data_IF_573995451192
#
_entry.id   IF_573995451192
#
_cell.length_a   1.000
_cell.length_b   1.000
_cell.length_c   1.000
_cell.angle_alpha   90.00
_cell.angle_beta   90.00
_cell.angle_gamma   90.00
#
_symmetry.space_group_name_H-M   'P 1'
#
loop_
_entity.id
_entity.type
_entity.pdbx_description
1 polymer ?
#
# COMPACT_ATOMS: atom_id res chain seq x y z
N UNK A 1 -23.44 22.40 10.61
CA UNK A 1 -23.62 21.42 10.12
C UNK A 1 -23.25 19.96 10.89
N UNK A 2 -24.01 19.10 10.42
CA UNK A 2 -23.64 17.48 12.31
C UNK A 2 -22.73 16.83 11.46
N UNK A 3 -21.74 16.41 12.16
CA UNK A 3 -20.61 15.44 11.09
C UNK A 3 -21.05 13.88 11.24
N UNK A 4 -20.07 13.14 10.64
CA UNK A 4 -20.47 11.94 11.19
C UNK A 4 -19.73 11.45 12.25
N UNK A 5 -21.04 9.82 13.13
CA UNK A 5 -20.09 9.48 14.36
C UNK A 5 -19.05 8.31 13.29
N UNK A 6 -18.88 7.76 12.79
CA UNK A 6 -18.14 6.74 12.06
C UNK A 6 -17.58 7.54 10.27
N UNK A 7 -16.04 7.20 10.44
CA UNK A 7 -15.19 7.46 9.25
C UNK A 7 -14.57 6.00 8.85
N UNK A 8 -14.85 5.91 7.93
CA UNK A 8 -13.80 4.30 7.29
C UNK A 8 -12.55 5.45 6.56
N UNK A 9 -11.65 5.00 7.21
CA UNK A 9 -9.98 5.30 6.45
C UNK A 9 -9.74 4.18 5.63
N UNK A 10 -9.26 4.75 3.73
CA UNK A 10 -8.71 3.95 3.35
C UNK A 10 -7.22 4.15 2.97
N UNK A 11 -6.53 3.47 3.58
CA UNK A 11 -5.06 3.22 3.56
C UNK A 11 -4.61 2.92 1.67
N UNK A 12 -3.37 3.99 1.43
CA UNK A 12 -3.40 3.56 -0.07
C UNK A 12 -1.49 4.27 -0.05
N UNK A 13 -0.98 4.38 1.22
CA UNK A 13 0.34 4.37 0.95
C UNK A 13 1.41 3.26 0.22
N UNK A 14 0.81 2.27 0.71
CA UNK A 14 1.86 0.90 -0.06
C UNK A 14 1.62 0.93 -1.66
N UNK A 15 0.04 1.45 -1.97
CA UNK A 15 0.25 1.28 -3.01
C UNK A 15 0.09 2.71 -3.70
N UNK A 16 -0.51 3.73 -3.90
CA UNK A 16 -0.87 5.11 -4.33
C UNK A 16 0.55 6.04 -3.52
N UNK A 17 0.95 5.64 -2.86
CA UNK A 17 2.22 6.38 -1.88
C UNK A 17 3.51 5.89 -2.81
N UNK A 18 4.07 5.06 -2.93
CA UNK A 18 5.04 4.41 -3.34
C UNK A 18 5.67 4.04 -4.21
N UNK A 19 4.20 4.03 -5.12
CA UNK A 19 4.25 3.95 -6.93
C UNK A 19 4.80 6.14 -7.41
N UNK A 20 4.50 6.99 -6.37
CA UNK A 20 5.26 8.34 -6.75
C UNK A 20 6.33 8.74 -6.05
N UNK A 21 6.75 7.98 -5.14
CA UNK A 21 8.32 7.68 -4.41
C UNK A 21 9.47 7.21 -5.63
N UNK A 22 10.36 8.36 -5.89
CA UNK A 22 11.55 8.36 -6.65
C UNK A 22 12.24 7.05 -6.65
N UNK A 23 12.09 6.49 -5.17
CA UNK A 23 12.78 5.14 -5.29
C UNK A 23 12.08 4.07 -5.21
N UNK A 24 12.68 2.58 -5.90
CA UNK A 24 11.80 1.32 -5.35
C UNK A 24 12.59 1.24 -4.29
N UNK A 25 10.72 1.10 -3.19
CA UNK A 25 11.63 0.31 -2.30
C UNK A 25 11.31 -1.32 -2.06
N UNK A 26 12.18 -2.13 -1.92
CA UNK A 26 12.55 -3.22 -1.45
C UNK A 26 10.84 -3.71 -0.98
N UNK A 27 11.04 -5.52 -1.56
CA UNK A 27 9.65 -6.21 -0.99
C UNK A 27 9.38 -6.07 0.05
N UNK A 28 10.64 -6.55 0.94
CA UNK A 28 10.46 -6.99 2.45
C UNK A 28 9.64 -5.72 3.22
N UNK A 29 10.51 -4.85 3.22
CA UNK A 29 9.83 -3.17 3.51
C UNK A 29 8.46 -3.11 3.16
N UNK A 30 8.21 -3.38 1.74
CA UNK A 30 6.74 -3.25 1.58
C UNK A 30 5.77 -4.13 2.44
N UNK A 31 6.53 -5.03 2.91
CA UNK A 31 5.62 -6.11 3.72
C UNK A 31 5.66 -5.83 4.94
N UNK A 32 6.91 -5.23 5.65
CA UNK A 32 6.74 -5.03 6.79
C UNK A 32 6.04 -3.71 6.79
N UNK A 33 5.83 -2.38 6.22
CA UNK A 33 4.99 -1.38 5.97
C UNK A 33 3.83 -2.21 6.43
N UNK A 34 3.05 -2.92 5.28
CA UNK A 34 1.58 -3.42 5.54
C UNK A 34 1.31 -4.24 6.43
N UNK A 35 2.09 -5.01 7.34
CA UNK A 35 2.10 -5.59 8.35
C UNK A 35 1.70 -4.43 9.56
N UNK A 36 2.80 -3.02 9.83
CA UNK A 36 2.19 -1.98 10.68
C UNK A 36 1.29 -1.40 10.42
N UNK A 37 1.04 -1.42 9.70
CA UNK A 37 -0.54 -0.90 9.28
C UNK A 37 -1.47 -1.67 9.73
N UNK A 38 -1.39 -2.77 10.03
CA UNK A 38 -2.83 -3.79 10.21
C UNK A 38 -2.58 -3.45 11.32
N UNK A 39 -1.57 -3.69 11.89
CA UNK A 39 -1.41 -3.49 13.43
C UNK A 39 -1.17 -2.38 14.46
N UNK A 40 -1.95 -1.12 13.14
CA UNK A 40 -2.48 0.00 13.58
C UNK A 40 -3.83 0.05 13.77
N UNK A 41 -4.70 -1.02 13.46
CA UNK A 41 -6.13 -1.21 13.34
C UNK A 41 -6.54 -0.51 11.80
N UNK A 42 -6.05 -0.54 11.10
CA UNK A 42 -6.39 -0.22 10.07
C UNK A 42 -6.87 -1.23 9.54
N UNK A 43 -8.52 -1.09 8.71
CA UNK A 43 -9.31 -2.11 7.67
C UNK A 43 -9.28 -2.04 6.72
N UNK A 44 -8.84 -1.27 5.88
CA UNK A 44 -9.14 -1.30 4.50
C UNK A 44 -7.54 -0.82 4.09
N UNK A 45 -6.48 -1.57 3.56
CA UNK A 45 -5.18 -1.30 3.23
C UNK A 45 -4.73 -1.72 1.57
N UNK A 46 -4.67 -0.59 0.38
CA UNK A 46 -4.37 -0.46 -0.57
C UNK A 46 -2.94 -1.55 -0.75
N UNK A 47 -2.62 -2.83 -0.79
CA UNK A 47 -1.43 -3.28 -0.55
C UNK A 47 -0.49 -3.32 -1.97
N UNK A 48 -1.04 -3.25 -3.28
CA UNK A 48 -0.07 -3.21 -4.55
C UNK A 48 -1.05 -3.05 -5.74
N UNK A 49 -0.79 -3.30 -6.44
CA UNK A 49 -1.41 -2.53 -7.82
C UNK A 49 -0.53 -3.55 -8.94
N UNK A 50 -1.13 -4.06 -9.63
CA UNK A 50 -0.83 -5.51 -11.04
C UNK A 50 -1.20 -5.11 -11.97
N UNK A 51 -0.09 -3.85 -12.21
CA UNK A 51 0.19 -3.13 -13.28
C UNK A 51 1.25 -3.68 -14.18
N UNK A 52 1.66 -2.89 -15.76
CA UNK A 52 3.08 -3.44 -15.95
C UNK A 52 4.23 -2.86 -15.24
N UNK A 53 5.18 -3.50 -15.12
CA UNK A 53 6.09 -3.15 -14.37
C UNK A 53 7.25 -2.24 -15.11
N UNK A 54 7.02 -2.71 -16.46
CA UNK A 54 7.60 -1.21 -17.50
C UNK A 54 7.16 0.27 -17.27
N UNK A 55 6.14 0.24 -16.70
CA UNK A 55 5.45 1.68 -16.76
C UNK A 55 5.24 2.32 -15.31
N UNK A 56 5.14 1.14 -14.15
CA UNK A 56 5.45 1.56 -12.97
C UNK A 56 6.08 0.38 -12.36
N UNK A 57 7.61 0.83 -12.59
CA UNK A 57 8.67 0.04 -11.80
C UNK A 57 8.62 -0.03 -10.63
N UNK A 58 7.83 0.60 -9.78
CA UNK A 58 7.65 0.53 -8.40
C UNK A 58 6.52 -0.63 -7.55
N UNK A 59 6.40 -0.63 -8.28
CA UNK A 59 4.88 -1.91 -8.52
C UNK A 59 5.08 -3.53 -8.89
N UNK A 60 6.65 -3.25 -9.30
CA UNK A 60 7.10 -4.98 -10.57
C UNK A 60 7.16 -5.95 -9.61
N UNK A 61 6.75 -6.11 -7.93
CA UNK A 61 7.39 -7.03 -6.94
C UNK A 61 5.71 -7.38 -6.66
N UNK A 62 4.70 -6.98 -7.17
CA UNK A 62 3.05 -6.96 -6.67
C UNK A 62 3.14 -8.46 -6.33
N UNK A 63 3.59 -9.73 -6.90
CA UNK A 63 2.79 -10.89 -6.71
C UNK A 63 3.79 -11.21 -5.30
N UNK A 64 4.85 -10.93 -5.53
CA UNK A 64 5.69 -11.10 -4.04
C UNK A 64 4.91 -10.31 -2.44
N UNK A 65 4.60 -8.81 -3.14
CA UNK A 65 4.12 -8.58 -1.89
C UNK A 65 2.88 -9.27 -1.34
N UNK A 66 2.26 -9.64 -2.11
CA UNK A 66 0.83 -10.34 -2.09
C UNK A 66 1.04 -11.55 -1.54
N UNK A 67 1.95 -12.71 -1.81
CA UNK A 67 2.27 -13.62 -0.87
C UNK A 67 2.99 -13.57 0.31
N UNK A 68 4.03 -12.53 0.78
CA UNK A 68 3.88 -11.95 2.12
C UNK A 68 2.52 -11.96 3.10
#
# INVERSE_FOLDING_TARGET
>A
MKLPTKVKIVEVGPRDGLQNEAQVVPTETKIELIERLADAGLRVIEATSFVSPKWVPQMGDNAAVMRG
#
